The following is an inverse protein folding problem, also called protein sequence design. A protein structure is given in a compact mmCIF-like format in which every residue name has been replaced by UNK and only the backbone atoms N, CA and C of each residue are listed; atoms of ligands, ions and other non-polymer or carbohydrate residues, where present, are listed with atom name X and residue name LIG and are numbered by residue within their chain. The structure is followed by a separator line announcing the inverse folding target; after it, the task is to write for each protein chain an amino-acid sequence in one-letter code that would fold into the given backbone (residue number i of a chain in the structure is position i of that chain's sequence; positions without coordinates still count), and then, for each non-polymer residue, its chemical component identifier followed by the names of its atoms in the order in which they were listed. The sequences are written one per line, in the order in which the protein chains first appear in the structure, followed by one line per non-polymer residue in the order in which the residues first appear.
data_IF_906860959934
#
_entry.id   IF_906860959934
#
_cell.length_a   1.000
_cell.length_b   1.000
_cell.length_c   1.000
_cell.angle_alpha   90.00
_cell.angle_beta   90.00
_cell.angle_gamma   90.00
#
_symmetry.space_group_name_H-M   'P 1'
#
loop_
_entity.id
_entity.type
_entity.pdbx_description
1 polymer ?
#
# COMPACT_ATOMS: atom_id res chain seq x y z
N UNK A 1 11.16 40.94 2.59
CA UNK A 1 11.34 39.49 2.93
C UNK A 1 10.18 39.04 2.98
N UNK A 2 9.32 39.05 1.92
CA UNK A 2 7.94 38.12 1.72
C UNK A 2 8.44 36.77 1.43
N UNK A 3 8.60 36.14 2.45
CA UNK A 3 8.65 34.56 2.35
C UNK A 3 7.01 33.66 1.85
N UNK A 4 7.11 33.74 0.40
CA UNK A 4 5.74 33.00 -0.14
C UNK A 4 5.54 31.73 0.31
N UNK A 5 4.50 31.48 0.84
CA UNK A 5 3.94 29.98 1.26
C UNK A 5 3.78 28.85 0.28
N UNK A 6 4.38 27.61 0.84
CA UNK A 6 4.27 26.64 -0.51
C UNK A 6 3.26 25.94 -0.36
N UNK A 7 2.00 25.74 -1.68
CA UNK A 7 1.17 24.85 -1.24
C UNK A 7 0.51 24.49 -2.71
N UNK A 8 1.60 23.63 -2.73
CA UNK A 8 0.89 22.72 -4.09
C UNK A 8 0.23 21.60 -3.64
N UNK A 9 -1.03 21.82 -4.15
CA UNK A 9 -1.89 20.58 -3.85
C UNK A 9 -1.43 19.76 -5.00
N UNK A 10 -0.83 18.29 -5.09
CA UNK A 10 -0.70 17.45 -5.81
C UNK A 10 -2.19 16.61 -5.66
N UNK A 11 -2.78 16.46 -6.98
CA UNK A 11 -3.92 16.17 -7.39
C UNK A 11 -3.46 14.45 -7.85
N UNK A 12 -4.28 13.26 -7.35
CA UNK A 12 -3.88 12.26 -7.54
C UNK A 12 -5.40 11.86 -8.39
N UNK A 13 -4.86 11.31 -9.83
CA UNK A 13 -6.07 10.90 -10.73
C UNK A 13 -6.01 9.45 -10.68
N UNK A 14 -6.91 8.53 -10.14
CA UNK A 14 -7.50 7.51 -10.32
C UNK A 14 -8.18 7.44 -11.62
N UNK A 15 -7.82 6.43 -12.91
CA UNK A 15 -8.07 6.11 -14.13
C UNK A 15 -8.83 5.37 -13.80
N UNK A 16 -10.95 5.40 -13.30
CA UNK A 16 -11.56 4.48 -13.38
C UNK A 16 -11.96 3.95 -14.83
N UNK A 17 -11.20 2.80 -15.79
CA UNK A 17 -11.85 2.42 -16.89
C UNK A 17 -12.61 1.29 -16.95
N UNK A 18 -13.61 1.75 -16.31
CA UNK A 18 -15.09 1.03 -16.39
C UNK A 18 -15.58 0.85 -18.29
N UNK A 19 -14.94 0.04 -19.11
CA UNK A 19 -15.60 -0.23 -20.49
C UNK A 19 -15.99 -1.39 -20.27
N UNK A 20 -16.89 -1.73 -20.12
CA UNK A 20 -18.01 -2.66 -20.52
C UNK A 20 -17.78 -3.04 -22.24
N UNK A 21 -16.97 -4.28 -21.93
CA UNK A 21 -16.71 -5.34 -23.24
C UNK A 21 -17.95 -6.70 -22.88
N UNK A 22 -18.86 -6.59 -23.96
CA UNK A 22 -19.63 -8.10 -23.95
C UNK A 22 -19.33 -9.24 -25.08
N UNK A 23 -18.09 -10.05 -24.28
CA UNK A 23 -17.79 -10.84 -25.15
C UNK A 23 -17.54 -12.02 -23.91
N UNK A 24 -18.78 -12.99 -24.65
CA UNK A 24 -18.77 -14.42 -23.68
C UNK A 24 -17.67 -14.74 -22.43
N UNK A 25 -17.81 -15.10 -21.62
CA UNK A 25 -16.93 -16.02 -20.80
C UNK A 25 -18.14 -16.52 -19.87
N UNK A 26 -18.69 -17.61 -20.40
CA UNK A 26 -19.63 -19.23 -19.73
C UNK A 26 -18.30 -19.60 -19.05
N UNK A 27 -18.27 -19.37 -17.65
CA UNK A 27 -17.25 -19.61 -16.39
C UNK A 27 -16.36 -18.78 -15.53
N UNK A 28 -17.02 -17.97 -15.54
CA UNK A 28 -16.64 -16.94 -14.41
C UNK A 28 -16.75 -17.68 -13.12
N UNK A 29 -16.45 -19.13 -12.65
CA UNK A 29 -16.74 -19.68 -11.06
C UNK A 29 -16.04 -17.98 -10.34
N UNK A 30 -17.05 -18.07 -9.62
CA UNK A 30 -16.84 -17.03 -8.56
C UNK A 30 -15.53 -16.39 -8.55
N UNK A 31 -15.09 -15.25 -8.45
CA UNK A 31 -14.18 -14.35 -7.86
C UNK A 31 -13.56 -14.75 -6.89
N UNK A 32 -12.49 -15.85 -7.44
CA UNK A 32 -11.67 -16.18 -6.33
C UNK A 32 -11.33 -15.23 -5.28
N UNK A 33 -12.08 -15.68 -4.12
CA UNK A 33 -11.86 -15.14 -2.58
C UNK A 33 -10.53 -15.18 -2.42
N UNK A 34 -9.51 -14.25 -2.55
CA UNK A 34 -8.03 -14.09 -2.73
C UNK A 34 -7.55 -14.45 -0.93
N UNK A 35 -7.35 -15.45 -0.23
CA UNK A 35 -7.27 -15.62 0.88
C UNK A 35 -6.24 -14.52 1.08
N UNK A 36 -6.67 -13.54 2.43
CA UNK A 36 -5.70 -12.79 2.80
C UNK A 36 -4.74 -12.83 4.12
N UNK A 37 -3.53 -12.30 3.73
CA UNK A 37 -2.91 -12.54 5.10
C UNK A 37 -3.12 -11.91 5.96
N UNK A 38 -2.95 -12.30 7.40
CA UNK A 38 -3.19 -11.42 8.05
C UNK A 38 -2.02 -11.37 9.41
N UNK A 39 -1.73 -10.40 9.87
CA UNK A 39 -0.04 -10.43 10.44
C UNK A 39 -0.56 -9.56 11.69
N UNK A 40 0.00 -10.35 12.72
CA UNK A 40 -0.15 -9.48 14.27
C UNK A 40 1.01 -8.21 14.21
N UNK A 41 0.14 -7.41 14.60
CA UNK A 41 1.42 -6.11 14.89
C UNK A 41 2.53 -6.74 15.79
N UNK A 42 3.02 -7.62 15.75
CA UNK A 42 3.94 -8.19 17.13
C UNK A 42 5.07 -9.04 15.89
N UNK A 43 4.47 -9.44 14.98
CA UNK A 43 4.86 -9.75 13.72
C UNK A 43 5.29 -9.08 12.79
N UNK A 44 5.01 -8.19 12.66
CA UNK A 44 5.30 -6.80 11.77
C UNK A 44 6.50 -6.30 12.35
N UNK A 45 6.16 -5.96 13.84
CA UNK A 45 7.49 -4.86 14.97
C UNK A 45 8.73 -6.16 14.92
N UNK A 46 8.56 -7.44 14.48
CA UNK A 46 9.74 -8.12 14.85
C UNK A 46 10.12 -8.36 13.35
N UNK A 47 9.49 -8.33 12.62
CA UNK A 47 10.28 -8.17 11.11
C UNK A 47 11.10 -6.81 10.43
N UNK A 48 10.49 -5.35 11.26
CA UNK A 48 11.14 -4.78 10.92
C UNK A 48 12.00 -4.14 12.20
N UNK A 49 12.73 -4.98 13.17
CA UNK A 49 13.54 -4.93 14.23
C UNK A 49 12.22 -4.07 15.01
N UNK A 50 11.83 -3.99 15.09
CA UNK A 50 10.94 -2.83 16.18
C UNK A 50 10.49 -1.54 15.45
N UNK A 51 10.52 -1.45 14.34
CA UNK A 51 10.72 -0.17 13.83
C UNK A 51 11.88 0.55 13.25
N UNK A 52 13.13 0.18 13.38
CA UNK A 52 14.40 0.59 13.70
C UNK A 52 14.58 1.90 12.76
N UNK A 53 15.19 2.85 13.21
CA UNK A 53 15.30 3.92 11.87
C UNK A 53 16.03 3.37 10.84
N UNK A 54 16.94 2.67 11.40
CA UNK A 54 17.71 1.96 10.31
C UNK A 54 17.52 1.32 9.23
N UNK A 55 16.00 0.75 9.44
CA UNK A 55 15.11 -0.17 8.19
C UNK A 55 14.20 1.21 7.96
N UNK A 56 14.28 2.42 8.04
CA UNK A 56 13.71 3.59 8.13
C UNK A 56 14.00 3.83 6.27
N UNK A 57 13.26 3.57 5.05
CA UNK A 57 13.35 3.91 3.97
C UNK A 57 12.92 5.42 3.66
N UNK A 58 11.83 5.60 3.63
CA UNK A 58 11.27 6.86 3.16
C UNK A 58 10.00 7.51 4.50
N UNK A 59 9.71 8.87 4.50
CA UNK A 59 8.65 9.30 5.48
C UNK A 59 7.83 10.41 4.20
N UNK A 60 6.40 10.62 4.43
CA UNK A 60 6.28 11.06 3.58
C UNK A 60 4.40 12.02 4.57
N UNK A 61 3.63 12.45 3.95
CA UNK A 61 2.26 12.65 4.62
C UNK A 61 1.71 11.89 4.88
N UNK A 62 2.17 10.42 4.52
CA UNK A 62 1.43 9.19 4.44
C UNK A 62 1.60 8.52 5.46
N UNK A 63 3.08 8.95 6.10
CA UNK A 63 3.98 8.19 7.20
C UNK A 63 5.11 8.14 7.04
N UNK A 64 5.56 7.06 7.88
CA UNK A 64 7.19 6.26 7.66
C UNK A 64 6.92 5.01 6.96
N UNK A 65 7.84 4.95 6.17
CA UNK A 65 8.36 3.44 5.59
C UNK A 65 9.30 2.49 5.78
N UNK A 66 9.58 1.53 6.72
CA UNK A 66 10.16 0.31 7.47
C UNK A 66 10.17 -0.86 6.31
N UNK A 67 11.43 -1.11 5.93
CA UNK A 67 12.03 -2.76 5.82
C UNK A 67 11.88 -3.28 6.50
N UNK A 68 11.18 -4.75 6.70
CA UNK A 68 11.27 -5.58 7.46
C UNK A 68 11.04 -7.54 6.40
N UNK A 69 11.78 -8.25 7.06
CA UNK A 69 11.74 -9.75 6.63
C UNK A 69 10.29 -10.27 7.46
N UNK A 70 9.70 -10.50 7.03
CA UNK A 70 8.57 -11.34 7.37
C UNK A 70 8.66 -12.63 7.48
N UNK A 71 8.92 -13.82 8.42
CA UNK A 71 8.74 -15.09 8.89
C UNK A 71 7.65 -16.22 8.45
N UNK A 72 7.54 -16.37 7.33
CA UNK A 72 5.90 -17.37 7.21
C UNK A 72 5.96 -18.30 7.67
N UNK A 73 5.15 -19.08 8.67
CA UNK A 73 5.04 -20.46 9.27
C UNK A 73 4.18 -21.38 8.72
#
# INVERSE_FOLDING_TARGET
MVLGKASGSVEYETSGSSRAGTASATGLTGIMVTKSMEFSYQELAKATNNFSLDNKNCQGGFGAVYYGELKLR
#
